data_IF_555030145534
#
_entry.id   IF_555030145534
#
_cell.length_a   1.000
_cell.length_b   1.000
_cell.length_c   1.000
_cell.angle_alpha   90.00
_cell.angle_beta   90.00
_cell.angle_gamma   90.00
#
_symmetry.space_group_name_H-M   'P 1'
#
loop_
_entity.id
_entity.type
_entity.pdbx_description
1 polymer ?
#
# COMPACT_ATOMS: atom_id res chain seq x y z
N UNK A 1 18.12 -5.70 54.37
CA UNK A 1 16.92 -6.37 53.66
C UNK A 1 16.59 -5.51 52.54
N UNK A 2 16.07 -4.16 52.77
CA UNK A 2 15.74 -3.00 51.04
C UNK A 2 17.22 -3.07 49.99
N UNK A 3 17.68 -3.12 51.04
CA UNK A 3 18.89 -3.36 49.60
C UNK A 3 19.18 -4.62 48.93
N UNK A 4 19.13 -5.88 49.37
CA UNK A 4 19.21 -7.06 48.40
C UNK A 4 17.64 -6.85 47.55
N UNK A 5 16.78 -6.28 48.13
CA UNK A 5 15.07 -6.59 47.27
C UNK A 5 15.26 -5.52 46.22
N UNK A 6 16.42 -4.30 46.17
CA UNK A 6 16.19 -3.38 44.84
C UNK A 6 17.74 -4.35 43.83
N UNK A 7 18.74 -5.07 44.57
CA UNK A 7 19.46 -5.55 43.79
C UNK A 7 18.78 -6.87 43.12
N UNK A 8 18.04 -7.86 43.26
CA UNK A 8 17.02 -8.35 42.83
C UNK A 8 16.39 -7.60 41.91
N UNK A 9 15.09 -6.92 42.29
CA UNK A 9 14.35 -6.11 40.87
C UNK A 9 15.49 -5.69 40.17
N UNK A 10 16.63 -5.17 40.39
CA UNK A 10 17.23 -4.16 38.93
C UNK A 10 17.91 -5.49 38.43
N UNK A 11 18.30 -6.55 38.67
CA UNK A 11 19.03 -7.92 37.92
C UNK A 11 16.93 -8.25 37.04
N UNK A 12 16.59 -8.79 37.68
CA UNK A 12 15.40 -9.09 37.16
C UNK A 12 15.13 -8.42 35.73
N UNK A 13 15.07 -6.93 35.72
CA UNK A 13 14.42 -5.72 35.23
C UNK A 13 15.52 -5.59 33.94
N UNK A 14 16.63 -6.13 34.64
CA UNK A 14 17.92 -6.38 33.32
C UNK A 14 17.78 -7.48 32.23
N UNK A 15 17.47 -8.54 33.15
CA UNK A 15 17.42 -10.09 32.71
C UNK A 15 16.14 -9.62 31.95
N UNK A 16 15.27 -9.20 31.57
CA UNK A 16 13.88 -8.71 31.12
C UNK A 16 14.08 -7.95 30.06
N UNK A 17 14.66 -6.75 30.19
CA UNK A 17 15.14 -6.17 29.16
C UNK A 17 15.93 -6.77 28.51
N UNK A 18 16.92 -7.23 28.23
CA UNK A 18 18.13 -8.30 27.52
C UNK A 18 16.85 -8.94 26.65
N UNK A 19 15.31 -9.98 27.01
CA UNK A 19 14.55 -10.64 26.52
C UNK A 19 13.75 -9.62 25.72
N UNK A 20 13.57 -8.28 25.69
CA UNK A 20 12.76 -7.21 24.69
C UNK A 20 13.35 -7.84 23.55
N UNK A 21 12.68 -8.75 22.22
CA UNK A 21 12.71 -8.94 21.26
C UNK A 21 13.67 -7.65 20.46
N UNK A 22 15.14 -8.02 20.13
CA UNK A 22 15.81 -6.97 19.50
C UNK A 22 14.95 -6.56 17.99
N UNK A 23 14.02 -6.20 18.06
CA UNK A 23 13.34 -5.43 16.74
C UNK A 23 13.25 -6.70 15.75
N UNK A 24 12.09 -5.97 14.97
CA UNK A 24 11.04 -6.64 14.31
C UNK A 24 11.96 -6.36 12.50
N UNK A 25 12.93 -6.95 12.20
CA UNK A 25 14.06 -6.99 11.16
C UNK A 25 14.68 -8.46 11.15
N UNK A 26 15.11 -9.03 10.14
CA UNK A 26 15.84 -10.24 9.80
C UNK A 26 16.25 -11.11 11.11
N UNK A 27 15.28 -12.25 11.27
CA UNK A 27 15.68 -13.05 11.61
C UNK A 27 16.88 -13.99 11.69
N UNK A 28 18.18 -13.32 11.93
CA UNK A 28 19.50 -13.25 12.46
C UNK A 28 19.76 -14.70 12.19
N UNK A 29 19.45 -15.36 13.54
CA UNK A 29 19.23 -16.66 13.57
C UNK A 29 18.96 -17.62 12.56
N UNK A 30 17.46 -17.54 12.01
CA UNK A 30 17.19 -18.24 11.25
C UNK A 30 18.20 -18.37 10.14
N UNK A 31 18.36 -16.93 9.36
CA UNK A 31 19.25 -16.75 8.12
C UNK A 31 20.45 -16.88 8.26
N UNK A 32 21.27 -16.48 9.05
CA UNK A 32 22.97 -16.65 9.32
C UNK A 32 23.88 -17.54 8.56
N UNK A 33 22.85 -18.81 8.56
CA UNK A 33 23.72 -19.89 8.05
C UNK A 33 23.84 -19.77 5.86
N UNK A 34 22.40 -19.83 5.26
CA UNK A 34 22.15 -18.89 3.77
C UNK A 34 22.60 -17.98 3.60
N UNK A 35 22.10 -16.54 4.46
CA UNK A 35 22.47 -15.47 3.75
C UNK A 35 24.18 -15.12 4.28
N UNK A 36 25.20 -15.85 5.07
CA UNK A 36 26.68 -16.04 4.91
C UNK A 36 26.99 -16.56 3.23
N UNK A 37 26.38 -17.22 3.76
CA UNK A 37 26.70 -18.22 1.93
C UNK A 37 26.63 -17.58 1.04
N UNK A 38 25.64 -17.17 0.93
CA UNK A 38 25.28 -16.47 -0.46
C UNK A 38 25.75 -14.81 -0.61
N UNK A 39 26.36 -14.87 0.40
CA UNK A 39 27.47 -13.10 0.94
C UNK A 39 28.69 -13.98 0.67
N UNK A 40 29.22 -14.73 0.68
CA UNK A 40 30.50 -15.15 0.01
C UNK A 40 30.55 -15.64 -0.92
N UNK A 41 29.19 -16.22 -1.28
CA UNK A 41 29.32 -16.31 -3.07
C UNK A 41 29.23 -14.87 -3.55
N UNK A 42 29.17 -13.32 -3.42
CA UNK A 42 28.86 -12.57 -3.63
C UNK A 42 27.54 -12.50 -4.71
N UNK A 43 26.54 -13.33 -4.54
CA UNK A 43 25.47 -13.19 -5.14
C UNK A 43 24.41 -12.11 -4.52
N UNK A 44 24.68 -11.67 -3.30
CA UNK A 44 23.96 -10.59 -2.63
C UNK A 44 24.47 -8.74 -2.40
N UNK A 45 25.23 -8.70 -3.40
CA UNK A 45 25.96 -7.32 -3.11
C UNK A 45 25.48 -6.51 -3.80
N UNK A 46 24.43 -6.18 -4.54
CA UNK A 46 23.36 -5.22 -5.37
C UNK A 46 22.55 -4.11 -4.33
N UNK A 47 22.11 -3.47 -5.17
CA UNK A 47 20.80 -2.72 -4.32
C UNK A 47 19.54 -2.51 -5.68
N UNK A 48 18.24 -3.31 -4.95
CA UNK A 48 17.23 -3.22 -5.76
C UNK A 48 17.01 -2.30 -5.93
N UNK A 49 16.94 -0.94 -5.77
CA UNK A 49 16.29 0.54 -5.99
C UNK A 49 16.87 1.43 -7.01
N UNK A 50 18.31 0.87 -7.80
CA UNK A 50 18.54 1.41 -8.79
C UNK A 50 18.52 1.21 -10.29
N UNK A 51 17.06 0.22 -10.20
CA UNK A 51 16.66 0.30 -11.12
C UNK A 51 17.25 -1.38 -12.00
N UNK A 52 18.43 -1.32 -12.29
CA UNK A 52 19.40 -2.23 -12.97
C UNK A 52 20.33 -3.38 -11.93
N UNK A 53 19.53 -3.74 -11.06
CA UNK A 53 20.02 -5.25 -9.56
C UNK A 53 20.99 -6.33 -10.70
N UNK A 54 22.22 -6.01 -10.80
CA UNK A 54 22.56 -6.79 -11.70
C UNK A 54 22.61 -8.51 -11.11
N UNK A 55 22.91 -8.69 -9.63
CA UNK A 55 22.85 -9.78 -8.81
C UNK A 55 21.47 -10.31 -8.11
N UNK A 56 20.19 -9.34 -8.57
CA UNK A 56 18.74 -9.47 -7.82
C UNK A 56 18.52 -11.31 -7.68
N UNK A 57 18.67 -11.61 -9.39
CA UNK A 57 18.17 -12.90 -9.68
C UNK A 57 19.13 -14.32 -8.68
N UNK A 58 20.61 -14.00 -8.48
CA UNK A 58 21.26 -15.18 -8.26
C UNK A 58 21.17 -14.74 -6.86
N UNK A 59 21.34 -13.51 -5.89
CA UNK A 59 21.17 -13.69 -4.75
C UNK A 59 19.29 -14.20 -4.32
N UNK A 60 18.10 -14.32 -5.02
CA UNK A 60 17.17 -14.90 -4.97
C UNK A 60 17.26 -16.39 -5.09
N UNK A 61 17.87 -17.07 -6.16
CA UNK A 61 18.24 -18.40 -5.94
C UNK A 61 18.83 -18.97 -5.23
N UNK A 62 20.00 -18.13 -4.65
CA UNK A 62 20.79 -18.70 -3.33
C UNK A 62 20.43 -18.96 -2.01
N UNK A 63 19.46 -17.85 -1.43
CA UNK A 63 18.19 -18.01 -0.65
C UNK A 63 17.19 -18.67 -0.43
N UNK A 64 16.50 -19.09 -1.88
CA UNK A 64 15.46 -19.88 -2.02
C UNK A 64 14.48 -20.28 -1.15
N UNK A 65 14.19 -20.80 -0.78
CA UNK A 65 12.79 -21.31 0.26
C UNK A 65 12.84 -20.24 1.46
N UNK A 66 14.19 -19.50 1.69
CA UNK A 66 13.97 -18.50 2.70
C UNK A 66 14.44 -17.36 2.46
N UNK A 67 14.11 -17.26 1.09
CA UNK A 67 13.74 -15.33 0.58
C UNK A 67 13.17 -14.71 1.48
N UNK A 68 11.52 -15.19 1.75
CA UNK A 68 10.32 -14.35 2.26
C UNK A 68 11.07 -14.00 3.68
N UNK A 69 11.67 -14.84 4.16
CA UNK A 69 11.94 -14.59 6.16
C UNK A 69 13.61 -13.94 5.65
N UNK A 70 14.50 -14.31 4.96
CA UNK A 70 15.96 -13.36 5.12
C UNK A 70 16.35 -12.04 4.10
N UNK A 71 15.37 -12.11 2.88
CA UNK A 71 15.57 -11.06 1.84
C UNK A 71 15.90 -9.69 2.53
N UNK A 72 15.00 -9.43 3.59
CA UNK A 72 15.96 -7.80 4.08
C UNK A 72 16.85 -8.21 5.21
N UNK A 73 17.36 -9.36 5.82
CA UNK A 73 18.78 -9.55 6.02
C UNK A 73 19.50 -8.85 5.12
N UNK A 74 19.58 -8.89 3.57
CA UNK A 74 20.85 -8.60 2.28
C UNK A 74 20.08 -7.16 1.30
N UNK A 75 18.91 -7.04 2.25
CA UNK A 75 18.67 -5.76 1.64
C UNK A 75 17.76 -5.30 0.15
N UNK A 76 17.75 -7.02 0.06
CA UNK A 76 17.16 -7.08 -1.15
C UNK A 76 15.17 -7.33 -1.31
N UNK A 77 14.71 -6.73 -0.11
CA UNK A 77 13.05 -6.41 0.07
C UNK A 77 12.93 -5.92 0.74
N UNK A 78 11.49 -4.45 0.65
CA UNK A 78 11.33 -4.25 2.00
C UNK A 78 11.68 -4.73 3.44
N UNK A 79 11.64 -4.24 4.56
CA UNK A 79 11.16 -4.74 5.54
C UNK A 79 10.10 -5.14 6.01
N UNK A 80 9.59 -5.99 6.72
CA UNK A 80 8.06 -6.61 6.38
C UNK A 80 7.67 -5.55 7.79
N UNK A 81 8.29 -4.28 8.51
CA UNK A 81 7.56 -3.49 8.81
C UNK A 81 7.00 -2.24 7.74
N UNK A 82 7.69 -2.57 6.57
CA UNK A 82 7.14 -1.40 5.65
C UNK A 82 5.45 -1.54 5.07
N UNK A 83 4.85 -2.34 5.37
CA UNK A 83 3.17 -2.13 4.67
C UNK A 83 2.26 -2.41 6.14
N UNK A 84 2.67 -1.75 7.40
CA UNK A 84 1.42 -1.64 8.31
C UNK A 84 0.31 -0.47 7.26
N UNK A 85 0.00 -1.10 6.40
CA UNK A 85 -1.70 -0.48 5.81
C UNK A 85 -2.54 -1.28 6.99
N UNK A 86 -3.13 -1.03 7.35
CA UNK A 86 -4.28 -1.29 8.97
C UNK A 86 -4.94 -2.51 7.81
N UNK A 87 -5.37 -3.44 8.58
CA UNK A 87 -6.17 -4.67 7.86
C UNK A 87 -7.32 -4.19 7.36
N UNK A 88 -7.91 -3.30 7.48
CA UNK A 88 -9.44 -2.24 6.59
C UNK A 88 -8.95 -1.77 5.65
N UNK A 89 -7.66 -1.55 4.95
CA UNK A 89 -7.33 -1.11 4.18
C UNK A 89 -7.32 -2.20 2.68
N UNK A 90 -7.39 -3.37 3.15
CA UNK A 90 -7.25 -4.44 2.33
C UNK A 90 -8.51 -4.69 1.58
N UNK A 91 -8.48 -4.61 0.23
CA UNK A 91 -10.32 -4.66 -0.64
C UNK A 91 -10.22 -5.87 -1.69
N UNK A 92 -11.24 -6.24 -2.09
CA UNK A 92 -10.90 -6.73 -3.22
C UNK A 92 -11.72 -5.55 -4.27
N UNK A 93 -11.11 -5.33 -5.60
CA UNK A 93 -11.75 -4.73 -6.85
C UNK A 93 -11.97 -5.79 -7.62
N UNK A 94 -13.43 -4.87 -8.15
CA UNK A 94 -13.44 -5.89 -9.79
C UNK A 94 -13.82 -4.27 -10.87
N UNK A 95 -13.99 -4.23 -12.20
CA UNK A 95 -14.46 -3.44 -13.26
C UNK A 95 -15.95 -4.06 -13.40
N UNK A 96 -16.96 -3.50 -13.10
CA UNK A 96 -18.29 -3.33 -13.69
C UNK A 96 -18.58 -3.70 -15.00
N UNK A 97 -19.28 -4.91 -15.61
CA UNK A 97 -19.77 -4.89 -16.37
C UNK A 97 -21.10 -3.67 -17.02
N UNK A 98 -21.04 -3.25 -18.05
CA UNK A 98 -22.53 -2.51 -18.61
C UNK A 98 -22.39 -1.26 -17.82
N UNK A 99 -21.28 -0.41 -17.59
CA UNK A 99 -21.39 0.55 -16.95
C UNK A 99 -22.46 1.85 -17.15
N UNK A 100 -23.89 2.14 -16.31
CA UNK A 100 -24.57 3.35 -16.79
C UNK A 100 -24.11 4.47 -16.32
N UNK A 101 -22.52 5.41 -16.76
CA UNK A 101 -22.16 6.58 -16.13
C UNK A 101 -23.18 7.86 -16.36
N UNK A 102 -24.07 7.93 -16.73
CA UNK A 102 -25.48 9.23 -17.00
C UNK A 102 -26.44 8.98 -15.56
N UNK A 103 -26.18 7.46 -15.36
CA UNK A 103 -26.98 7.32 -14.23
C UNK A 103 -26.12 7.43 -13.19
N UNK A 104 -24.77 6.91 -12.87
CA UNK A 104 -24.11 7.65 -11.53
C UNK A 104 -24.15 8.49 -11.59
N UNK A 105 -24.23 9.71 -12.47
CA UNK A 105 -23.97 11.10 -12.13
C UNK A 105 -25.11 11.69 -12.01
N UNK A 106 -25.88 11.06 -12.27
CA UNK A 106 -27.33 11.67 -11.51
C UNK A 106 -27.62 11.36 -10.30
N UNK A 107 -27.14 10.37 -9.88
CA UNK A 107 -27.21 9.80 -8.50
C UNK A 107 -26.49 10.60 -7.56
N UNK A 108 -25.55 10.67 -7.86
CA UNK A 108 -24.21 11.28 -7.11
C UNK A 108 -24.38 13.33 -7.53
N UNK A 109 -25.00 13.90 -7.97
CA UNK A 109 -25.00 15.12 -8.55
C UNK A 109 -25.95 15.99 -7.28
N UNK A 110 -25.19 16.24 -6.52
CA UNK A 110 -26.04 17.21 -5.52
C UNK A 110 -26.39 16.29 -3.67
N UNK A 111 -27.21 17.01 -3.42
CA UNK A 111 -27.41 16.37 -1.72
C UNK A 111 -28.29 15.45 -2.06
N UNK A 112 -28.05 14.51 -1.26
CA UNK A 112 -29.22 13.14 -1.56
C UNK A 112 -28.89 13.02 0.22
N UNK A 113 -30.11 13.35 0.84
CA UNK A 113 -30.61 12.02 2.46
C UNK A 113 -30.96 10.65 1.97
N UNK A 114 -29.78 10.10 1.57
CA UNK A 114 -29.92 8.72 1.49
C UNK A 114 -29.00 8.10 2.73
N UNK A 115 -28.62 6.96 2.99
CA UNK A 115 -27.44 6.54 4.15
C UNK A 115 -26.39 5.69 2.89
N UNK A 116 -26.17 6.98 2.17
CA UNK A 116 -24.86 6.65 1.91
C UNK A 116 -24.09 7.78 1.59
N UNK A 117 -22.92 7.90 1.43
CA UNK A 117 -21.99 8.98 1.49
C UNK A 117 -21.36 9.53 0.04
N UNK A 118 -21.20 10.50 -0.59
CA UNK A 118 -20.83 10.82 -2.02
C UNK A 118 -19.87 11.65 -1.69
N UNK A 119 -18.13 11.15 -2.23
CA UNK A 119 -17.18 11.88 -1.95
C UNK A 119 -16.71 12.16 -3.20
N UNK A 120 -16.19 13.28 -3.64
CA UNK A 120 -15.36 13.70 -4.50
C UNK A 120 -14.16 14.39 -4.18
N UNK A 121 -13.02 14.40 -5.12
CA UNK A 121 -11.76 14.08 -4.93
C UNK A 121 -10.90 14.26 -6.15
N UNK A 122 -9.87 15.50 -6.39
CA UNK A 122 -8.94 15.31 -7.50
C UNK A 122 -8.73 14.42 -7.96
N UNK A 123 -8.89 14.09 -9.25
CA UNK A 123 -8.35 12.13 -9.50
C UNK A 123 -6.81 12.32 -9.72
N UNK A 124 -5.68 12.96 -8.98
CA UNK A 124 -4.31 13.10 -8.87
C UNK A 124 -4.11 12.77 -7.68
N UNK A 125 -5.03 13.21 -7.08
CA UNK A 125 -5.43 12.30 -5.57
C UNK A 125 -5.30 11.00 -5.42
N UNK A 126 -6.01 9.85 -6.14
CA UNK A 126 -6.01 8.57 -6.49
C UNK A 126 -5.26 8.02 -6.62
N UNK A 127 -3.94 8.90 -7.36
CA UNK A 127 -2.52 8.17 -7.25
C UNK A 127 -1.33 8.58 -6.42
N UNK A 128 -1.94 9.69 -5.64
CA UNK A 128 -0.58 10.27 -5.02
C UNK A 128 -0.38 9.31 -3.37
N UNK A 129 -1.51 8.66 -3.27
CA UNK A 129 -1.05 7.51 -2.55
C UNK A 129 0.55 6.59 -2.24
N UNK A 130 1.27 6.68 -3.40
CA UNK A 130 2.71 6.05 -3.69
C UNK A 130 3.79 6.96 -2.69
N UNK A 131 3.65 7.88 -2.48
CA UNK A 131 4.34 9.04 -2.30
C UNK A 131 5.29 8.40 -1.10
N UNK A 132 5.14 7.45 -0.38
CA UNK A 132 6.33 6.65 0.38
C UNK A 132 7.07 6.05 -0.29
N UNK A 133 7.03 5.96 -1.43
CA UNK A 133 8.57 5.91 -2.44
C UNK A 133 8.90 7.00 -3.18
N UNK A 134 8.43 8.00 -3.26
CA UNK A 134 9.31 9.47 -3.78
C UNK A 134 10.25 9.82 -2.19
N UNK A 135 9.41 9.56 -1.01
CA UNK A 135 10.33 10.62 0.13
C UNK A 135 11.94 9.64 0.15
N UNK A 136 11.86 8.26 -0.14
CA UNK A 136 13.32 7.85 -0.67
C UNK A 136 14.31 8.33 -1.37
N UNK A 137 13.23 8.59 -2.89
CA UNK A 137 14.53 9.64 -3.86
C UNK A 137 14.61 10.87 -3.55
N UNK A 138 14.01 11.71 -2.09
CA UNK A 138 14.62 12.51 -1.95
C UNK A 138 15.50 12.63 -1.04
N UNK A 139 16.05 11.46 -0.41
CA UNK A 139 16.91 11.39 0.26
C UNK A 139 18.21 10.82 -0.47
N UNK A 140 18.15 10.82 -1.38
CA UNK A 140 19.44 10.73 -2.68
C UNK A 140 19.84 11.99 -3.04
N UNK A 141 19.53 13.07 -3.30
CA UNK A 141 20.00 14.28 -3.50
C UNK A 141 21.14 14.89 -2.59
N UNK A 142 22.47 14.24 -3.12
CA UNK A 142 23.18 14.70 -3.27
C UNK A 142 23.96 14.48 -4.11
N UNK A 143 25.13 15.38 -4.92
CA UNK A 143 24.62 16.24 -6.22
C UNK A 143 25.63 15.99 -7.15
N UNK A 144 25.35 14.68 -7.97
CA UNK A 144 26.09 14.45 -9.11
C UNK A 144 25.45 15.33 -10.41
N UNK A 145 25.52 15.84 -10.83
CA UNK A 145 25.59 16.05 -12.41
C UNK A 145 25.56 15.31 -13.52
N UNK A 146 24.38 14.96 -14.19
CA UNK A 146 24.57 14.59 -15.71
C UNK A 146 23.26 14.71 -16.24
N UNK A 147 23.08 15.90 -17.48
CA UNK A 147 22.27 16.35 -18.40
C UNK A 147 21.36 14.77 -19.05
N UNK A 148 20.57 14.23 -18.44
CA UNK A 148 19.85 13.02 -19.11
C UNK A 148 18.32 13.62 -19.79
N UNK A 149 18.21 13.94 -21.05
CA UNK A 149 17.20 14.12 -21.75
C UNK A 149 16.52 13.24 -21.89
N UNK A 150 15.83 12.83 -21.47
CA UNK A 150 14.62 11.89 -21.52
C UNK A 150 13.65 12.39 -22.79
N UNK A 151 13.46 11.18 -23.53
CA UNK A 151 12.27 11.15 -25.39
C UNK A 151 10.85 11.40 -24.68
N UNK A 152 10.20 12.31 -24.52
CA UNK A 152 8.93 12.85 -24.73
C UNK A 152 8.73 12.29 -25.97
N UNK A 153 7.70 10.83 -25.45
CA UNK A 153 7.20 9.70 -26.31
C UNK A 153 5.79 10.22 -26.34
N UNK A 154 5.14 11.17 -26.39
CA UNK A 154 3.62 11.10 -26.95
C UNK A 154 2.73 9.97 -26.16
N UNK A 155 2.00 10.11 -25.24
CA UNK A 155 1.04 9.77 -24.87
C UNK A 155 -0.21 11.65 -24.71
N UNK A 156 -0.44 11.66 -26.13
CA UNK A 156 -1.51 13.22 -26.25
C UNK A 156 -3.07 12.26 -25.69
N UNK A 157 -3.34 12.29 -24.50
CA UNK A 157 -4.49 12.88 -23.83
C UNK A 157 -4.54 14.27 -23.97
N UNK A 158 -5.82 14.62 -25.06
CA UNK A 158 -6.30 16.08 -25.40
C UNK A 158 -6.13 17.15 -23.50
N UNK A 159 -5.33 17.92 -23.26
CA UNK A 159 -5.03 18.37 -22.12
C UNK A 159 -6.11 19.40 -22.23
N UNK A 160 -7.45 19.44 -22.37
CA UNK A 160 -8.91 20.10 -22.72
C UNK A 160 -8.86 20.81 -20.81
N UNK A 161 -8.99 22.07 -20.50
CA UNK A 161 -8.72 23.13 -19.85
C UNK A 161 -9.74 22.43 -18.46
N UNK A 162 -8.19 23.02 -17.71
CA UNK A 162 -8.41 23.46 -16.08
C UNK A 162 -9.86 23.17 -15.36
N UNK A 163 -10.56 22.29 -15.61
CA UNK A 163 -11.83 21.96 -14.68
C UNK A 163 -11.36 20.42 -14.13
N UNK A 164 -10.57 20.59 -13.10
CA UNK A 164 -9.83 20.01 -12.17
C UNK A 164 -11.02 18.42 -12.48
N UNK A 165 -10.76 17.36 -13.15
CA UNK A 165 -10.99 16.41 -13.24
C UNK A 165 -11.57 15.50 -11.69
N UNK A 166 -12.58 15.60 -11.35
CA UNK A 166 -13.20 14.42 -10.27
C UNK A 166 -13.08 13.79 -9.93
N UNK A 167 -12.79 12.40 -9.53
CA UNK A 167 -12.87 11.26 -8.96
C UNK A 167 -13.73 11.31 -8.06
N UNK A 168 -15.39 10.45 -8.37
CA UNK A 168 -16.44 10.62 -7.53
C UNK A 168 -16.72 9.22 -7.07
N UNK A 169 -16.78 9.27 -6.27
CA UNK A 169 -17.38 7.36 -4.70
C UNK A 169 -18.53 7.69 -4.06
N UNK A 170 -18.55 6.54 -3.84
CA UNK A 170 -20.06 6.45 -3.24
C UNK A 170 -19.80 5.24 -2.00
N UNK A 171 -19.89 5.70 -0.83
CA UNK A 171 -19.73 4.42 0.71
C UNK A 171 -21.22 4.63 0.91
N UNK A 172 -21.47 3.15 0.98
CA UNK A 172 -22.68 2.99 1.49
C UNK A 172 -22.68 2.97 3.03
N UNK A 173 -23.65 3.62 3.98
CA UNK A 173 -23.39 3.67 5.25
C UNK A 173 -23.20 1.88 6.18
N UNK A 174 -24.17 0.99 5.67
CA UNK A 174 -24.13 -0.37 5.90
C UNK A 174 -23.20 -1.18 5.32
N UNK A 175 -23.18 -2.13 6.13
CA UNK A 175 -21.76 -2.88 5.72
C UNK A 175 -22.71 -4.44 4.83
N UNK A 176 -22.11 -4.29 4.03
CA UNK A 176 -22.50 -5.47 3.00
C UNK A 176 -21.72 -6.64 2.56
N UNK A 177 -21.86 -8.03 2.33
CA UNK A 177 -21.14 -8.76 1.13
C UNK A 177 -20.73 -8.67 0.27
N UNK A 178 -19.63 -8.73 -0.69
CA UNK A 178 -18.85 -8.27 -1.47
C UNK A 178 -20.19 -8.75 -2.88
N UNK A 179 -20.53 -9.60 -2.98
CA UNK A 179 -21.76 -9.86 -3.98
C UNK A 179 -23.13 -8.63 -3.76
N UNK A 180 -23.52 -8.03 -2.48
CA UNK A 180 -23.98 -7.08 -2.20
C UNK A 180 -23.94 -5.85 -2.86
N UNK A 181 -22.20 -5.72 -2.69
CA UNK A 181 -21.74 -4.40 -3.08
C UNK A 181 -21.38 -4.34 -4.24
N UNK A 182 -21.42 -5.66 -5.06
CA UNK A 182 -21.35 -5.71 -6.62
C UNK A 182 -22.78 -4.99 -7.00
N UNK A 183 -23.97 -5.65 -6.47
CA UNK A 183 -24.85 -5.33 -7.28
C UNK A 183 -25.46 -3.94 -7.19
N UNK A 184 -25.23 -3.17 -5.58
CA UNK A 184 -25.42 -2.11 -5.59
C UNK A 184 -24.81 -1.29 -6.57
N UNK A 185 -23.59 -1.74 -6.63
CA UNK A 185 -22.72 -0.51 -7.35
C UNK A 185 -23.22 -0.58 -8.94
N UNK A 186 -23.57 -1.58 -9.41
CA UNK A 186 -24.50 -2.39 -10.73
C UNK A 186 -26.08 -1.35 -11.00
N UNK A 187 -26.41 -1.66 -9.99
CA UNK A 187 -27.48 -0.69 -9.99
C UNK A 187 -27.57 0.80 -9.69
N UNK A 188 -26.34 1.16 -9.94
CA UNK A 188 -26.21 2.82 -9.65
C UNK A 188 -25.21 3.51 -10.76
N UNK A 189 -25.24 2.64 -11.56
CA UNK A 189 -24.44 2.74 -12.94
C UNK A 189 -23.15 2.84 -12.89
N UNK A 190 -22.72 2.53 -11.68
CA UNK A 190 -20.81 2.67 -11.33
C UNK A 190 -19.91 2.03 -12.28
N UNK A 191 -18.87 2.31 -12.43
CA UNK A 191 -17.92 1.76 -13.32
C UNK A 191 -16.96 0.68 -13.05
N UNK A 192 -16.73 0.98 -11.28
CA UNK A 192 -15.91 -0.13 -10.37
C UNK A 192 -16.44 -0.03 -9.32
N UNK A 193 -15.96 -1.26 -8.62
CA UNK A 193 -16.94 -0.77 -6.70
C UNK A 193 -14.82 -1.66 -6.28
N UNK A 194 -14.96 -1.27 -4.99
CA UNK A 194 -13.82 -1.81 -4.00
C UNK A 194 -14.92 -2.04 -3.08
N UNK A 195 -14.29 -3.34 -2.77
CA UNK A 195 -15.23 -4.08 -1.29
C UNK A 195 -13.49 -3.83 -0.02
N UNK A 196 -14.24 -3.12 0.85
CA UNK A 196 -13.16 -3.39 1.92
C UNK A 196 -13.16 -4.60 2.71
N UNK A 197 -12.15 -5.19 3.41
CA UNK A 197 -12.17 -6.45 4.13
C UNK A 197 -13.10 -6.07 5.41
N UNK A 198 -13.24 -4.61 5.94
CA UNK A 198 -14.23 -4.53 6.93
C UNK A 198 -16.16 -4.68 6.35
N UNK A 199 -15.92 -5.23 5.31
CA UNK A 199 -17.14 -5.20 4.70
C UNK A 199 -17.88 -3.86 4.22
N UNK A 200 -16.79 -2.57 4.07
CA UNK A 200 -17.39 -1.38 3.31
C UNK A 200 -17.49 -1.50 1.66
N UNK A 201 -18.38 -1.04 1.59
CA UNK A 201 -18.69 -0.78 -0.39
C UNK A 201 -18.06 0.27 -0.57
N UNK A 202 -17.56 0.88 -1.68
CA UNK A 202 -17.33 1.72 -2.35
C UNK A 202 -17.82 2.07 -4.19
N UNK A 203 -18.40 2.47 -4.50
CA UNK A 203 -19.17 2.18 -5.61
C UNK A 203 -18.24 3.54 -6.58
N UNK A 204 -17.24 3.42 -7.65
CA UNK A 204 -16.40 4.46 -7.94
C UNK A 204 -17.22 4.36 -9.35
N UNK A 205 -16.76 5.53 -9.24
CA UNK A 205 -17.57 6.69 -11.30
C UNK A 205 -16.95 6.31 -11.98
N UNK A 206 -17.03 6.89 -13.46
CA UNK A 206 -16.43 6.53 -14.76
C UNK A 206 -15.09 7.63 -14.66
N UNK A 207 -14.90 8.99 -13.97
CA UNK A 207 -14.05 9.89 -13.81
C UNK A 207 -12.69 9.30 -13.07
N UNK A 208 -13.04 8.37 -12.11
CA UNK A 208 -11.75 7.81 -11.42
C UNK A 208 -11.31 6.87 -12.43
N UNK A 209 -9.60 6.76 -12.37
CA UNK A 209 -8.78 6.43 -13.14
C UNK A 209 -8.36 4.68 -12.73
N UNK A 210 -8.65 4.71 -11.17
CA UNK A 210 -8.19 3.53 -10.79
C UNK A 210 -9.59 2.81 -9.70
N UNK A 211 -9.24 2.73 -8.40
CA UNK A 211 -10.18 1.56 -7.96
C UNK A 211 -10.79 3.05 -6.80
N UNK A 212 -10.52 4.01 -6.91
CA UNK A 212 -11.45 5.13 -6.06
C UNK A 212 -10.59 5.41 -5.13
N UNK A 213 -10.61 5.57 -3.77
CA UNK A 213 -10.41 6.06 -2.36
C UNK A 213 -9.79 4.50 -1.54
N UNK A 214 -8.21 4.91 -1.44
CA UNK A 214 -8.14 3.65 -0.87
C UNK A 214 -8.14 3.75 1.22
N UNK A 215 -9.04 4.55 1.53
CA UNK A 215 -9.36 4.75 2.71
C UNK A 215 -11.23 4.79 2.90
N UNK A 216 -11.13 3.51 3.88
CA UNK A 216 -12.92 3.52 4.24
C UNK A 216 -13.74 4.27 4.48
N UNK A 217 -14.70 4.58 4.39
CA UNK A 217 -15.37 6.16 4.75
C UNK A 217 -16.75 5.76 5.02
N UNK A 218 -17.74 4.27 5.14
CA UNK A 218 -18.99 3.61 5.46
C UNK A 218 -18.76 3.55 7.32
N UNK A 219 -19.89 4.59 7.43
CA UNK A 219 -20.63 4.40 8.83
C UNK A 219 -20.42 3.54 10.00
N UNK A 220 -21.03 2.66 9.56
CA UNK A 220 -21.91 1.17 10.16
C UNK A 220 -20.64 0.22 10.01
N UNK A 221 -19.36 0.30 9.75
CA UNK A 221 -18.64 -1.21 9.62
C UNK A 221 -17.46 -0.53 10.60
N UNK A 222 -16.94 -2.25 11.26
CA UNK A 222 -16.37 -2.17 11.94
C UNK A 222 -15.05 -1.73 11.56
N UNK A 223 -14.33 -0.93 12.54
CA UNK A 223 -13.17 -0.65 11.75
C UNK A 223 -11.65 -1.79 12.34
#
# INVERSE_FOLDING_TARGET
MKLHYVAVLTLAILMFLTWLPESLSCNKALCASDVSKCLIQELCQCRPGEGNCSCCKECMLCLGALWDECCDCVGMCNPRNYSDTPPTSKSTVEELHEPIPSLFRALTEGDTQLNWNIVSFPVAEELSHHENLVSFLETVNQPHHQNVSVPSNNVHAPYSSDKEHMCTVVYFDDCMSIHQCKISCESMGASKYRWFHNACCECIGPECIDYGSKTVKCMNCMF
#
